data_IF_348112858645
#
_entry.id   IF_348112858645
#
_cell.length_a   1.000
_cell.length_b   1.000
_cell.length_c   1.000
_cell.angle_alpha   90.00
_cell.angle_beta   90.00
_cell.angle_gamma   90.00
#
_symmetry.space_group_name_H-M   'P 1'
#
loop_
_entity.id
_entity.type
_entity.pdbx_description
1 polymer ?
#
# COMPACT_ATOMS: atom_id res chain seq x y z
N UNK A 1 -56.20 13.68 20.15
CA UNK A 1 -54.48 14.22 20.90
C UNK A 1 -54.41 12.78 20.04
N UNK A 2 -54.42 11.97 19.07
CA UNK A 2 -54.03 10.46 19.04
C UNK A 2 -52.18 10.07 18.87
N UNK A 3 -51.95 9.45 19.80
CA UNK A 3 -50.91 8.99 20.17
C UNK A 3 -50.30 8.01 18.84
N UNK A 4 -48.36 8.03 18.85
CA UNK A 4 -47.95 7.95 17.31
C UNK A 4 -48.00 6.31 18.08
N UNK A 5 -48.16 5.57 16.26
CA UNK A 5 -47.91 4.17 16.88
C UNK A 5 -46.14 4.11 17.47
N UNK A 6 -46.37 3.12 18.52
CA UNK A 6 -45.45 2.84 19.25
C UNK A 6 -44.90 1.22 18.30
N UNK A 7 -43.69 1.89 17.70
CA UNK A 7 -43.10 -0.01 16.84
C UNK A 7 -42.98 -0.97 18.40
N UNK A 8 -43.33 -1.87 17.97
CA UNK A 8 -42.98 -3.37 18.97
C UNK A 8 -41.75 -3.41 19.15
N UNK A 9 -40.92 -3.37 20.04
CA UNK A 9 -39.65 -3.63 20.18
C UNK A 9 -39.16 -5.16 19.04
N UNK A 10 -39.86 -6.62 19.04
CA UNK A 10 -39.58 -7.16 18.60
C UNK A 10 -39.46 -7.02 17.03
N UNK A 11 -40.10 -5.70 16.27
CA UNK A 11 -39.92 -5.53 15.04
C UNK A 11 -38.52 -4.76 14.85
N UNK A 12 -38.47 -3.94 16.06
CA UNK A 12 -37.21 -3.38 15.70
C UNK A 12 -35.88 -4.16 15.86
N UNK A 13 -35.82 -5.11 16.47
CA UNK A 13 -35.03 -6.23 16.97
C UNK A 13 -34.49 -6.98 15.89
N UNK A 14 -36.08 -7.62 14.66
CA UNK A 14 -36.42 -8.12 13.49
C UNK A 14 -35.75 -7.55 12.37
N UNK A 15 -35.97 -6.28 12.40
CA UNK A 15 -35.03 -5.21 11.32
C UNK A 15 -33.47 -5.19 11.42
N UNK A 16 -33.35 -4.83 12.95
CA UNK A 16 -31.75 -4.82 12.89
C UNK A 16 -31.16 -6.39 12.41
N UNK A 17 -31.53 -7.26 12.99
CA UNK A 17 -31.03 -8.65 12.07
C UNK A 17 -30.85 -8.81 10.73
N UNK A 18 -31.77 -8.72 9.97
CA UNK A 18 -31.89 -8.90 8.67
C UNK A 18 -31.06 -7.93 8.07
N UNK A 19 -31.14 -5.96 8.59
CA UNK A 19 -29.82 -5.50 8.24
C UNK A 19 -28.61 -5.57 8.66
N UNK A 20 -28.27 -6.36 8.97
CA UNK A 20 -26.96 -7.28 9.74
C UNK A 20 -25.98 -8.55 8.34
N UNK A 21 -27.70 -9.10 8.28
CA UNK A 21 -27.84 -10.30 7.26
C UNK A 21 -27.58 -9.99 5.82
N UNK A 22 -27.84 -8.59 5.60
CA UNK A 22 -27.48 -7.72 3.85
C UNK A 22 -26.21 -7.23 4.26
N UNK A 23 -25.31 -7.71 4.92
CA UNK A 23 -24.15 -6.93 4.52
C UNK A 23 -23.46 -8.39 2.82
N UNK A 24 -23.49 -7.71 2.06
CA UNK A 24 -22.97 -8.18 0.80
C UNK A 24 -22.04 -8.44 1.14
N UNK A 25 -21.32 -9.50 0.58
CA UNK A 25 -19.81 -9.73 0.68
C UNK A 25 -19.46 -9.25 -0.42
N UNK A 26 -18.74 -8.22 -0.91
CA UNK A 26 -18.04 -7.17 -1.77
C UNK A 26 -16.96 -8.09 -2.48
N UNK A 27 -17.46 -9.05 -3.25
CA UNK A 27 -16.57 -9.91 -4.20
C UNK A 27 -15.23 -9.25 -4.91
N UNK A 28 -14.17 -9.59 -4.51
CA UNK A 28 -12.84 -8.66 -5.14
C UNK A 28 -12.85 -9.95 -6.66
N UNK A 29 -12.48 -8.96 -7.84
CA UNK A 29 -12.35 -9.77 -8.96
C UNK A 29 -10.97 -10.63 -8.73
N UNK A 30 -10.72 -11.46 -9.08
CA UNK A 30 -9.09 -12.45 -9.39
C UNK A 30 -8.74 -11.48 -10.80
N UNK A 31 -7.67 -10.94 -10.49
CA UNK A 31 -6.72 -10.79 -11.92
C UNK A 31 -5.73 -12.02 -12.50
N UNK A 32 -5.76 -11.87 -13.82
CA UNK A 32 -4.90 -12.63 -14.86
C UNK A 32 -3.72 -11.74 -14.76
N UNK A 33 -3.08 -12.36 -13.81
CA UNK A 33 -1.39 -12.06 -13.92
C UNK A 33 -0.18 -12.35 -14.34
N UNK A 34 -0.73 -13.83 -14.78
CA UNK A 34 0.20 -14.34 -15.63
C UNK A 34 1.38 -14.58 -16.71
N UNK A 35 0.86 -12.78 -17.06
CA UNK A 35 1.44 -11.91 -18.30
C UNK A 35 3.03 -12.66 -18.93
N UNK A 36 3.04 -12.46 -20.38
CA UNK A 36 3.83 -12.67 -20.90
C UNK A 36 4.05 -12.11 -22.49
N UNK A 37 5.23 -12.25 -23.37
CA UNK A 37 5.08 -11.65 -24.33
C UNK A 37 3.85 -12.64 -25.45
N UNK A 38 2.93 -11.61 -26.42
CA UNK A 38 2.49 -11.97 -27.48
C UNK A 38 3.05 -11.50 -28.52
N UNK A 39 3.01 -12.89 -29.80
CA UNK A 39 3.77 -12.49 -30.87
C UNK A 39 2.66 -11.51 -31.62
N UNK A 40 3.74 -10.63 -32.71
CA UNK A 40 2.79 -9.75 -33.32
C UNK A 40 1.40 -9.07 -33.02
N UNK A 41 1.85 -8.56 -31.47
CA UNK A 41 1.43 -6.99 -30.75
C UNK A 41 2.51 -6.58 -30.02
N UNK A 42 2.30 -5.36 -29.48
CA UNK A 42 3.07 -4.52 -28.98
C UNK A 42 2.89 -5.28 -27.17
N UNK A 43 3.99 -5.16 -26.88
CA UNK A 43 4.37 -6.04 -25.73
C UNK A 43 4.99 -4.34 -24.49
N UNK A 44 4.26 -4.37 -23.31
CA UNK A 44 4.50 -3.38 -22.37
C UNK A 44 4.97 -3.99 -20.92
N UNK A 45 6.28 -3.76 -21.14
CA UNK A 45 6.78 -4.56 -19.94
C UNK A 45 6.90 -3.44 -18.76
N UNK A 46 6.39 -3.81 -17.79
CA UNK A 46 5.80 -3.21 -16.06
C UNK A 46 7.49 -3.59 -15.39
N UNK A 47 7.87 -2.61 -14.98
CA UNK A 47 9.38 -2.69 -14.51
C UNK A 47 9.25 -2.14 -12.89
N UNK A 48 8.58 -2.78 -11.79
CA UNK A 48 8.21 -1.88 -10.67
C UNK A 48 9.54 -1.66 -9.86
N UNK A 49 9.92 -0.74 -9.71
CA UNK A 49 11.29 -0.64 -8.95
C UNK A 49 11.12 0.72 -7.73
N UNK A 50 12.64 0.86 -6.84
CA UNK A 50 12.30 1.70 -6.08
C UNK A 50 13.52 2.54 -6.22
N UNK A 51 14.00 3.74 -6.12
CA UNK A 51 15.31 4.60 -6.44
C UNK A 51 15.33 4.98 -4.50
N UNK A 52 16.53 4.19 -4.35
CA UNK A 52 16.58 4.89 -2.23
C UNK A 52 18.15 5.11 -2.55
N UNK A 53 18.16 6.37 -2.47
CA UNK A 53 19.59 7.27 -2.26
C UNK A 53 20.56 6.91 -1.46
N UNK A 54 21.40 5.92 -1.78
CA UNK A 54 22.56 5.89 -0.02
C UNK A 54 23.34 7.05 0.01
N UNK A 55 22.34 8.18 0.64
CA UNK A 55 22.83 9.05 1.21
C UNK A 55 23.03 10.12 0.26
N UNK A 56 22.27 11.05 -0.10
CA UNK A 56 22.07 12.67 -0.93
C UNK A 56 21.59 13.84 0.82
N UNK A 57 20.08 13.52 0.69
CA UNK A 57 19.59 14.69 1.50
C UNK A 57 19.45 14.30 2.81
N UNK A 58 19.53 13.16 2.83
CA UNK A 58 19.83 12.54 4.83
C UNK A 58 20.59 11.50 4.46
N UNK A 59 21.12 11.33 6.18
CA UNK A 59 22.33 10.20 5.47
C UNK A 59 21.79 8.65 5.56
N UNK A 60 22.79 7.34 5.31
CA UNK A 60 21.76 5.97 4.87
C UNK A 60 21.34 5.79 5.84
N UNK A 61 21.48 5.87 7.31
CA UNK A 61 20.68 5.26 8.09
C UNK A 61 19.40 5.98 8.58
N UNK A 62 19.08 7.61 8.05
CA UNK A 62 17.93 8.25 8.41
C UNK A 62 16.89 7.80 6.67
N UNK A 63 17.80 7.51 5.90
CA UNK A 63 16.91 6.83 4.71
C UNK A 63 16.45 5.62 4.91
N UNK A 64 17.18 4.33 5.68
CA UNK A 64 17.00 3.22 6.46
C UNK A 64 15.98 3.12 7.33
N UNK A 65 16.23 3.77 8.40
CA UNK A 65 14.84 3.72 9.37
C UNK A 65 13.61 4.58 9.21
N UNK A 66 13.78 5.67 7.92
CA UNK A 66 12.94 6.94 7.65
C UNK A 66 12.95 8.10 9.02
N UNK A 67 13.85 8.27 9.62
CA UNK A 67 14.05 9.09 10.67
C UNK A 67 14.31 10.41 9.98
N UNK A 68 14.21 11.54 10.40
CA UNK A 68 14.55 12.88 10.13
C UNK A 68 13.53 13.32 8.73
N UNK A 69 12.54 13.01 8.54
CA UNK A 69 11.33 13.08 7.64
C UNK A 69 11.11 14.15 6.87
N UNK A 70 11.49 15.82 8.12
CA UNK A 70 11.20 17.08 7.63
C UNK A 70 12.37 17.56 6.71
N UNK A 71 13.38 16.74 6.37
CA UNK A 71 14.49 17.12 5.79
C UNK A 71 13.89 16.96 3.96
N UNK A 72 13.69 15.89 3.72
CA UNK A 72 12.97 15.40 2.63
C UNK A 72 11.36 16.27 1.81
N UNK A 73 11.31 16.53 2.61
CA UNK A 73 9.86 17.13 3.27
C UNK A 73 10.67 18.51 2.18
N UNK A 74 10.98 19.00 2.34
CA UNK A 74 11.38 20.46 2.40
C UNK A 74 12.08 20.46 1.00
N UNK A 75 12.73 19.67 1.04
CA UNK A 75 13.94 19.60 -0.86
C UNK A 75 12.88 19.46 -2.27
N UNK A 76 11.59 19.21 -1.82
CA UNK A 76 10.84 18.81 -2.41
C UNK A 76 9.58 19.82 -2.71
N UNK A 77 9.76 20.76 -3.23
CA UNK A 77 9.00 22.47 -3.55
C UNK A 77 7.83 22.53 -3.84
N UNK A 78 7.74 20.87 -5.07
CA UNK A 78 6.49 21.15 -5.59
C UNK A 78 5.49 20.04 -5.84
N UNK A 79 4.39 19.98 -4.69
CA UNK A 79 3.40 19.25 -5.00
C UNK A 79 2.91 18.26 -3.34
N UNK A 80 1.79 18.52 -2.53
CA UNK A 80 1.04 17.87 -1.65
C UNK A 80 1.91 17.59 -0.20
N UNK A 81 1.90 18.22 0.27
CA UNK A 81 2.71 18.71 1.77
C UNK A 81 1.57 17.97 2.60
N UNK A 82 0.09 16.95 2.08
CA UNK A 82 -0.29 16.29 3.86
C UNK A 82 0.21 15.01 3.11
N UNK A 83 0.13 14.31 2.39
CA UNK A 83 0.68 13.06 2.51
C UNK A 83 2.32 12.57 2.94
N UNK A 84 2.82 13.45 2.25
CA UNK A 84 4.24 13.72 2.34
C UNK A 84 4.50 13.39 3.77
N UNK A 85 3.91 14.20 4.95
CA UNK A 85 4.18 14.47 5.90
C UNK A 85 4.06 13.25 6.73
N UNK A 86 3.31 12.00 6.40
CA UNK A 86 3.08 11.54 6.87
C UNK A 86 3.87 9.76 6.21
N UNK A 87 4.45 9.89 5.14
CA UNK A 87 5.45 8.92 4.52
C UNK A 87 7.02 9.34 3.83
N UNK A 88 7.62 10.22 5.19
CA UNK A 88 8.77 9.95 4.75
C UNK A 88 9.58 8.95 3.69
N UNK A 89 10.66 9.12 3.42
CA UNK A 89 11.48 8.08 2.73
C UNK A 89 11.79 6.94 3.87
N UNK A 90 11.80 5.45 3.93
CA UNK A 90 12.05 5.00 4.86
C UNK A 90 12.06 3.26 3.79
N UNK A 91 13.18 3.25 3.68
CA UNK A 91 13.51 1.95 2.69
C UNK A 91 13.24 0.71 3.80
N UNK A 92 13.20 0.38 4.92
CA UNK A 92 12.69 -0.41 5.91
C UNK A 92 10.91 -0.94 5.19
N UNK A 93 10.24 -0.17 5.05
CA UNK A 93 8.86 0.05 4.55
C UNK A 93 8.58 -0.71 3.20
N UNK A 94 9.72 0.02 2.40
CA UNK A 94 9.74 -0.55 0.89
C UNK A 94 9.78 -1.97 1.22
N UNK A 95 10.81 -2.42 1.72
CA UNK A 95 11.44 -3.55 1.62
C UNK A 95 10.35 -4.68 2.05
N UNK A 96 9.97 -4.28 3.13
CA UNK A 96 8.69 -5.24 4.14
C UNK A 96 7.27 -4.92 3.32
N UNK A 97 6.86 -4.34 2.50
CA UNK A 97 5.77 -3.84 1.78
C UNK A 97 6.01 -4.74 0.33
N UNK A 98 7.05 -4.54 0.07
CA UNK A 98 7.78 -5.38 -1.56
C UNK A 98 7.67 -7.19 -1.05
N UNK A 99 8.15 -7.42 -0.07
CA UNK A 99 8.26 -8.92 0.35
C UNK A 99 6.81 -9.21 0.58
N UNK A 100 6.02 -8.89 1.13
CA UNK A 100 4.72 -8.90 1.29
C UNK A 100 3.66 -9.13 0.26
N UNK A 101 4.02 -8.02 -0.64
CA UNK A 101 3.68 -8.47 -1.96
C UNK A 101 3.97 -8.98 -2.95
N UNK A 102 5.08 -9.27 -3.08
CA UNK A 102 5.50 -10.58 -3.72
C UNK A 102 5.17 -12.25 -3.29
N UNK A 103 5.17 -12.16 -2.06
CA UNK A 103 4.45 -13.60 -1.38
C UNK A 103 3.58 -13.76 -1.70
N UNK A 104 2.47 -12.92 -1.47
CA UNK A 104 0.95 -12.33 -2.50
C UNK A 104 0.44 -12.46 -3.55
N UNK A 105 1.44 -12.90 -4.32
CA UNK A 105 1.32 -13.09 -5.96
C UNK A 105 2.65 -13.44 -6.49
N UNK A 106 3.31 -14.64 -6.93
CA UNK A 106 4.05 -15.05 -7.53
C UNK A 106 4.19 -14.46 -8.76
N UNK A 107 3.60 -14.01 -9.74
CA UNK A 107 3.60 -13.32 -11.29
C UNK A 107 4.48 -11.97 -11.10
N UNK A 108 3.96 -11.51 -9.51
CA UNK A 108 4.93 -9.67 -9.18
C UNK A 108 6.72 -9.90 -9.49
N UNK A 109 7.11 -9.15 -10.15
CA UNK A 109 8.06 -8.87 -10.17
C UNK A 109 8.35 -7.64 -9.65
N UNK A 110 9.58 -7.67 -8.95
CA UNK A 110 10.26 -6.17 -8.10
C UNK A 110 12.01 -6.16 -8.52
N UNK A 111 12.28 -4.69 -8.91
CA UNK A 111 14.13 -4.68 -8.87
C UNK A 111 14.58 -4.01 -7.85
N UNK A 112 15.59 -4.16 -7.21
CA UNK A 112 16.09 -3.38 -6.58
C UNK A 112 17.69 -3.35 -6.65
N UNK A 113 18.37 -2.13 -6.45
CA UNK A 113 19.84 -2.22 -7.13
C UNK A 113 20.25 -1.58 -5.77
N UNK A 114 20.44 -1.09 -4.52
CA UNK A 114 21.00 -0.43 -3.88
C UNK A 114 21.59 -1.51 -2.67
N UNK A 115 22.38 -2.15 -3.07
CA UNK A 115 23.30 -3.33 -2.43
C UNK A 115 23.53 -2.65 -0.86
N UNK A 116 23.53 -1.65 -0.14
CA UNK A 116 24.28 -1.38 0.58
C UNK A 116 22.65 -1.40 1.65
N UNK A 117 21.81 -0.82 1.06
CA UNK A 117 20.36 -0.77 2.12
C UNK A 117 20.00 -2.25 2.11
N UNK A 118 20.20 -3.41 0.85
CA UNK A 118 19.88 -4.83 0.96
C UNK A 118 20.77 -5.32 2.13
N UNK A 119 21.64 -5.06 2.67
CA UNK A 119 22.84 -5.65 2.97
C UNK A 119 22.09 -5.25 4.43
N UNK A 120 22.05 -4.22 4.61
CA UNK A 120 21.73 -3.60 6.25
C UNK A 120 20.42 -4.47 6.62
N UNK A 121 19.77 -4.88 5.53
CA UNK A 121 18.41 -5.52 5.43
C UNK A 121 18.15 -6.77 5.96
N UNK A 122 19.34 -7.37 5.77
CA UNK A 122 19.90 -9.09 5.78
C UNK A 122 20.49 -9.12 7.14
N UNK A 123 20.95 -8.22 7.74
CA UNK A 123 21.86 -8.26 8.95
C UNK A 123 20.68 -7.99 9.97
N UNK A 124 19.88 -7.84 10.10
CA UNK A 124 18.95 -7.11 11.32
C UNK A 124 17.48 -7.95 10.72
#
# INVERSE_FOLDING_TARGET
MARPPTASPFLCLSLVILALAGVTRGGYIAYDTSGGTVVGKLNVHLVPHSHDDVGWLKTIDQYYVGSNNSIQVLSSSFRRRILKILWGACVMNVLDSVVDALLKNPNRKFIFAEQVLDFSYLVL
#
